data_IF_958043960880
#
_entry.id   IF_958043960880
#
_cell.length_a   1.000
_cell.length_b   1.000
_cell.length_c   1.000
_cell.angle_alpha   90.00
_cell.angle_beta   90.00
_cell.angle_gamma   90.00
#
_symmetry.space_group_name_H-M   'P 1'
#
loop_
_entity.id
_entity.type
_entity.pdbx_description
1 polymer ?
#
# COMPACT_ATOMS: atom_id res chain seq x y z
N UNK A 1 2.94 -44.49 -3.13
CA UNK A 1 4.02 -44.31 -2.12
C UNK A 1 3.85 -45.15 -1.01
N UNK A 2 3.55 -46.36 -0.83
CA UNK A 2 3.16 -47.10 0.01
C UNK A 2 3.88 -47.20 0.83
N UNK A 3 5.62 -47.48 0.15
CA UNK A 3 6.61 -47.65 1.24
C UNK A 3 7.59 -46.11 1.37
N UNK A 4 7.04 -45.25 1.59
CA UNK A 4 7.26 -44.16 1.93
C UNK A 4 6.41 -43.55 3.15
N UNK A 5 6.88 -44.47 4.12
CA UNK A 5 6.13 -44.07 5.79
C UNK A 5 6.30 -42.34 6.52
N UNK A 6 7.03 -41.70 5.72
CA UNK A 6 7.79 -40.85 6.35
C UNK A 6 6.51 -39.69 5.42
N UNK A 7 5.85 -39.79 4.85
CA UNK A 7 4.65 -39.23 3.99
C UNK A 7 3.27 -39.71 4.66
N UNK A 8 2.73 -38.64 5.40
CA UNK A 8 0.83 -38.87 5.70
C UNK A 8 0.14 -38.27 4.99
N UNK A 9 0.82 -37.41 4.11
CA UNK A 9 -0.28 -36.68 3.38
C UNK A 9 0.36 -36.09 2.07
N UNK A 10 0.23 -36.14 0.97
CA UNK A 10 0.66 -35.20 -0.80
C UNK A 10 -0.59 -35.13 -1.20
N UNK A 11 -1.55 -34.14 -1.25
CA UNK A 11 -2.47 -33.66 -1.98
C UNK A 11 -2.24 -33.08 -2.93
N UNK A 12 -2.70 -33.09 -4.25
CA UNK A 12 -2.41 -32.06 -5.35
C UNK A 12 -3.86 -31.22 -5.80
N UNK A 13 -3.68 -29.96 -5.94
CA UNK A 13 -4.94 -29.32 -6.46
C UNK A 13 -4.59 -28.64 -7.74
N UNK A 14 -6.06 -28.38 -8.30
CA UNK A 14 -5.58 -27.67 -9.87
C UNK A 14 -7.28 -26.49 -9.74
N UNK A 15 -7.68 -25.66 -9.93
CA UNK A 15 -8.84 -24.80 -9.84
C UNK A 15 -8.46 -23.80 -10.91
N UNK A 16 -9.72 -24.12 -11.51
CA UNK A 16 -9.82 -22.66 -12.54
C UNK A 16 -11.85 -22.15 -12.05
N UNK A 17 -11.65 -21.39 -12.54
CA UNK A 17 -12.75 -20.51 -11.74
C UNK A 17 -13.22 -19.03 -12.32
N UNK A 18 -14.20 -18.41 -12.67
CA UNK A 18 -15.07 -17.41 -12.89
C UNK A 18 -16.12 -16.81 -11.59
N UNK A 19 -15.22 -15.51 -10.72
CA UNK A 19 -16.30 -14.43 -9.40
C UNK A 19 -16.35 -13.61 -10.29
N UNK A 20 -17.55 -12.87 -10.09
CA UNK A 20 -17.72 -11.48 -10.39
C UNK A 20 -18.00 -11.14 -8.60
N UNK A 21 -17.56 -9.66 -8.83
CA UNK A 21 -18.00 -8.60 -7.99
C UNK A 21 -19.14 -7.42 -8.26
N UNK A 22 -20.39 -7.86 -7.43
CA UNK A 22 -20.88 -7.08 -7.63
C UNK A 22 -21.10 -5.49 -6.90
N UNK A 23 -20.44 -5.39 -5.89
CA UNK A 23 -20.22 -4.12 -5.31
C UNK A 23 -19.28 -3.33 -6.07
N UNK A 24 -20.17 -2.65 -7.07
CA UNK A 24 -20.21 -1.59 -7.70
C UNK A 24 -20.51 -0.34 -7.37
N UNK A 25 -19.88 0.64 -7.48
CA UNK A 25 -20.29 2.26 -7.04
C UNK A 25 -21.21 2.39 -8.02
N UNK A 26 -22.36 3.34 -7.30
CA UNK A 26 -23.51 3.87 -7.67
C UNK A 26 -23.57 4.46 -9.53
N UNK A 27 -24.21 4.38 -10.36
CA UNK A 27 -24.00 4.82 -11.63
C UNK A 27 -25.01 5.29 -12.28
N UNK A 28 -25.26 6.70 -11.85
CA UNK A 28 -26.48 7.34 -12.10
C UNK A 28 -26.17 8.56 -13.43
N UNK A 29 -26.76 9.20 -14.09
CA UNK A 29 -26.98 10.36 -14.45
C UNK A 29 -26.98 11.26 -13.78
N UNK A 30 -26.59 12.30 -14.16
CA UNK A 30 -26.36 13.53 -12.51
C UNK A 30 -26.48 14.58 -13.89
N UNK A 31 -27.28 15.64 -13.60
CA UNK A 31 -27.67 17.39 -14.42
C UNK A 31 -27.19 18.10 -13.11
N UNK A 32 -25.94 18.68 -13.62
CA UNK A 32 -25.97 19.80 -12.70
C UNK A 32 -26.42 21.17 -12.89
N UNK A 33 -27.14 21.73 -12.12
CA UNK A 33 -27.75 23.33 -12.29
C UNK A 33 -27.92 23.88 -10.90
N UNK A 34 -28.80 24.76 -10.99
CA UNK A 34 -28.03 25.65 -9.55
C UNK A 34 -26.62 26.20 -9.38
N UNK A 35 -26.06 26.88 -8.16
CA UNK A 35 -24.69 27.01 -7.91
C UNK A 35 -23.76 26.28 -8.02
N UNK A 36 -24.03 24.82 -8.21
CA UNK A 36 -23.08 23.79 -8.82
C UNK A 36 -23.08 23.85 -10.17
N UNK A 37 -23.70 24.57 -11.15
CA UNK A 37 -23.39 24.34 -12.41
C UNK A 37 -22.08 24.67 -13.07
N UNK A 38 -21.46 25.11 -12.51
CA UNK A 38 -19.59 24.98 -12.45
C UNK A 38 -20.01 27.12 -13.62
N UNK A 39 -18.69 26.29 -14.68
CA UNK A 39 -18.74 27.26 -15.66
C UNK A 39 -19.40 28.16 -16.43
N UNK A 40 -20.54 26.96 -16.51
CA UNK A 40 -22.26 27.61 -16.97
C UNK A 40 -23.12 28.65 -16.37
N UNK A 41 -22.66 29.53 -15.95
CA UNK A 41 -23.21 30.29 -15.02
C UNK A 41 -22.75 31.52 -16.08
N UNK A 42 -23.28 32.46 -16.28
CA UNK A 42 -23.74 33.68 -16.96
C UNK A 42 -24.36 34.60 -16.15
N UNK A 43 -23.52 35.98 -16.21
CA UNK A 43 -24.35 37.08 -16.04
C UNK A 43 -24.93 37.86 -16.84
N UNK A 44 -26.02 38.08 -16.85
CA UNK A 44 -26.70 38.36 -18.28
C UNK A 44 -27.59 40.00 -17.71
N UNK A 45 -27.18 40.72 -18.73
CA UNK A 45 -28.75 42.14 -18.57
C UNK A 45 -27.83 43.20 -17.59
N UNK A 46 -28.43 44.30 -17.77
CA UNK A 46 -27.83 45.87 -17.64
C UNK A 46 -27.63 45.31 -15.61
N UNK A 47 -28.64 45.55 -15.48
CA UNK A 47 -28.93 44.54 -13.70
C UNK A 47 -27.83 43.53 -13.56
N UNK A 48 -26.82 42.58 -14.02
CA UNK A 48 -25.44 41.81 -13.67
C UNK A 48 -26.27 40.70 -13.19
N UNK A 49 -27.07 40.49 -13.44
CA UNK A 49 -28.18 38.83 -12.61
C UNK A 49 -27.29 37.85 -13.28
N UNK A 50 -26.83 37.08 -12.09
CA UNK A 50 -26.12 36.05 -12.31
C UNK A 50 -27.79 34.38 -12.64
N UNK A 51 -27.43 33.98 -14.04
CA UNK A 51 -28.41 33.39 -14.33
C UNK A 51 -27.30 31.80 -14.65
N UNK A 52 -28.32 30.89 -14.37
CA UNK A 52 -27.92 29.80 -13.58
C UNK A 52 -27.82 28.47 -15.67
N UNK A 53 -26.71 27.88 -15.92
CA UNK A 53 -26.94 27.08 -16.55
C UNK A 53 -27.18 26.10 -16.47
N UNK A 54 -26.75 24.73 -17.21
CA UNK A 54 -27.21 23.45 -16.87
C UNK A 54 -26.00 22.62 -18.02
N UNK A 55 -25.46 21.66 -16.97
CA UNK A 55 -24.26 20.63 -17.59
C UNK A 55 -24.80 19.21 -16.90
N UNK A 56 -24.15 18.60 -17.88
CA UNK A 56 -24.07 17.08 -17.59
C UNK A 56 -23.35 16.79 -16.39
N UNK A 57 -23.46 16.47 -15.33
CA UNK A 57 -22.58 16.11 -14.53
C UNK A 57 -21.66 14.64 -14.30
N UNK A 58 -22.50 13.84 -14.57
CA UNK A 58 -22.15 12.53 -14.58
C UNK A 58 -23.17 11.74 -15.52
N UNK A 59 -22.43 10.87 -16.63
CA UNK A 59 -23.17 10.24 -17.08
C UNK A 59 -23.89 8.19 -16.89
N UNK A 60 -24.39 7.76 -17.22
CA UNK A 60 -24.98 6.66 -17.15
C UNK A 60 -24.15 5.73 -17.39
N UNK A 61 -23.45 4.93 -17.80
CA UNK A 61 -22.98 4.11 -18.54
C UNK A 61 -23.19 2.89 -18.75
N UNK A 62 -22.91 1.93 -19.70
CA UNK A 62 -23.75 0.34 -19.44
C UNK A 62 -22.53 -0.30 -18.38
N UNK A 63 -22.29 -0.26 -16.79
CA UNK A 63 -21.58 -1.11 -16.32
C UNK A 63 -22.00 -2.10 -16.06
N UNK A 64 -21.32 -3.08 -15.80
CA UNK A 64 -21.54 -5.07 -15.35
C UNK A 64 -20.72 -5.33 -13.51
N UNK A 65 -20.68 -6.31 -13.63
CA UNK A 65 -19.74 -6.76 -12.49
C UNK A 65 -18.51 -6.72 -12.75
N UNK A 66 -17.53 -6.29 -11.86
CA UNK A 66 -15.81 -6.24 -11.79
C UNK A 66 -15.97 -8.44 -12.33
N UNK A 67 -15.23 -9.14 -13.12
CA UNK A 67 -15.27 -10.15 -13.17
C UNK A 67 -13.44 -10.63 -13.46
N UNK A 68 -13.03 -11.51 -12.32
CA UNK A 68 -11.99 -12.33 -11.85
C UNK A 68 -12.11 -13.56 -12.12
N UNK A 69 -11.27 -13.93 -13.26
CA UNK A 69 -10.74 -15.19 -13.89
C UNK A 69 -9.36 -15.82 -13.25
N UNK A 70 -9.98 -16.85 -12.98
CA UNK A 70 -8.87 -17.55 -11.52
C UNK A 70 -8.49 -18.68 -12.22
N UNK A 71 -6.77 -19.24 -11.76
CA UNK A 71 -6.45 -20.80 -11.72
C UNK A 71 -5.63 -20.34 -11.20
N UNK A 72 -5.22 -21.75 -9.96
CA UNK A 72 -4.41 -21.81 -10.06
C UNK A 72 -3.79 -23.38 -9.23
N UNK A 73 -2.90 -23.46 -8.88
CA UNK A 73 -2.46 -25.17 -8.47
C UNK A 73 -1.55 -24.85 -7.44
N UNK A 74 -1.80 -26.03 -6.40
CA UNK A 74 -1.56 -26.06 -5.20
C UNK A 74 -0.73 -27.39 -4.84
N UNK A 75 -0.05 -27.72 -3.74
CA UNK A 75 0.24 -29.14 -3.20
C UNK A 75 0.06 -28.74 -2.08
N UNK A 76 -0.96 -29.86 -0.77
CA UNK A 76 -0.87 -29.74 0.13
C UNK A 76 0.06 -30.75 0.94
N UNK A 77 0.60 -30.95 2.01
CA UNK A 77 1.44 -31.99 2.38
C UNK A 77 1.40 -32.25 4.16
N UNK A 78 1.49 -33.35 4.45
CA UNK A 78 1.81 -33.25 5.52
C UNK A 78 2.89 -34.77 5.73
N UNK A 79 4.32 -34.69 6.29
CA UNK A 79 5.29 -35.67 6.23
C UNK A 79 5.85 -35.69 8.20
N UNK A 80 6.15 -36.93 8.38
CA UNK A 80 6.85 -37.19 9.75
C UNK A 80 6.46 -37.28 10.73
N UNK A 81 5.18 -37.97 10.41
CA UNK A 81 4.10 -38.38 11.76
C UNK A 81 3.46 -37.17 11.58
N UNK A 82 2.96 -35.83 10.65
CA UNK A 82 2.85 -34.62 10.43
C UNK A 82 2.96 -33.46 11.47
N UNK A 83 4.77 -33.77 11.81
CA UNK A 83 5.46 -32.82 12.61
C UNK A 83 5.64 -31.64 11.73
N UNK A 84 5.51 -32.14 9.89
CA UNK A 84 5.60 -31.04 9.35
C UNK A 84 4.74 -30.61 8.52
N UNK A 85 4.05 -29.70 8.38
CA UNK A 85 2.68 -29.92 7.27
C UNK A 85 2.86 -28.34 6.90
N UNK A 86 2.09 -28.43 5.53
CA UNK A 86 1.83 -26.99 4.59
C UNK A 86 1.02 -27.21 3.69
N UNK A 87 1.13 -25.70 2.90
CA UNK A 87 1.06 -25.83 1.62
C UNK A 87 1.27 -25.00 0.57
N UNK A 88 1.74 -25.28 -0.55
CA UNK A 88 2.35 -24.13 -1.61
C UNK A 88 1.41 -24.29 -2.85
N UNK A 89 0.60 -22.95 -3.01
CA UNK A 89 -0.07 -22.59 -3.81
C UNK A 89 0.11 -21.17 -4.84
N UNK A 90 -0.07 -21.91 -6.29
CA UNK A 90 0.27 -20.42 -7.17
C UNK A 90 -0.56 -20.21 -7.93
N UNK A 91 -0.99 -19.00 -7.85
CA UNK A 91 -2.06 -18.55 -8.14
C UNK A 91 -2.21 -17.33 -9.36
N UNK A 92 -3.41 -17.50 -10.37
CA UNK A 92 -2.91 -16.22 -11.35
C UNK A 92 -4.66 -15.83 -11.60
N UNK A 93 -4.85 -14.43 -11.34
CA UNK A 93 -6.12 -14.04 -11.15
C UNK A 93 -6.39 -12.72 -12.19
N UNK A 94 -6.78 -12.87 -12.96
CA UNK A 94 -7.32 -11.71 -13.81
C UNK A 94 -8.70 -11.36 -13.48
N UNK A 95 -8.80 -9.85 -13.37
CA UNK A 95 -9.61 -9.19 -13.03
C UNK A 95 -10.14 -8.39 -14.33
N UNK A 96 -11.19 -8.61 -15.06
CA UNK A 96 -11.35 -7.80 -16.72
C UNK A 96 -12.92 -6.96 -15.75
N UNK A 97 -12.78 -6.14 -16.75
CA UNK A 97 -13.89 -5.08 -16.53
C UNK A 97 -13.56 -4.41 -14.91
N UNK A 98 -12.24 -4.73 -14.90
CA UNK A 98 -11.99 -3.33 -13.33
C UNK A 98 -12.87 -1.89 -13.50
N UNK A 99 -13.81 -1.83 -12.72
CA UNK A 99 -13.98 0.11 -12.72
C UNK A 99 -13.43 0.64 -12.09
N UNK A 100 -12.96 1.51 -12.71
CA UNK A 100 -12.00 2.93 -12.35
C UNK A 100 -13.10 4.13 -12.40
N UNK A 101 -12.60 4.94 -11.34
CA UNK A 101 -13.04 6.85 -11.15
C UNK A 101 -12.31 7.16 -12.05
N UNK A 102 -13.24 7.89 -13.33
CA UNK A 102 -12.15 8.01 -14.53
C UNK A 102 -12.51 9.61 -14.71
N UNK A 103 -11.50 10.64 -14.94
CA UNK A 103 -11.84 11.77 -15.18
C UNK A 103 -12.00 11.77 -16.41
N UNK A 104 -13.19 12.92 -17.17
CA UNK A 104 -13.66 12.99 -18.25
C UNK A 104 -12.65 13.73 -19.05
N UNK A 105 -12.46 13.13 -20.37
CA UNK A 105 -11.69 14.00 -21.45
C UNK A 105 -12.36 15.44 -21.91
N UNK A 106 -11.36 16.43 -22.18
CA UNK A 106 -12.01 17.95 -22.33
C UNK A 106 -12.53 17.96 -23.62
N UNK A 107 -13.17 16.63 -24.30
CA UNK A 107 -14.34 17.18 -25.25
C UNK A 107 -15.27 16.47 -24.50
N UNK A 108 -15.46 15.73 -23.40
CA UNK A 108 -16.41 14.93 -23.14
C UNK A 108 -17.66 15.95 -22.89
N UNK A 109 -19.16 14.84 -23.16
CA UNK A 109 -20.11 16.14 -22.54
C UNK A 109 -19.95 16.25 -20.80
N UNK A 110 -19.68 15.24 -20.25
CA UNK A 110 -19.98 15.14 -18.79
C UNK A 110 -18.46 16.10 -18.02
N UNK A 111 -18.81 16.79 -16.98
CA UNK A 111 -18.44 17.57 -16.20
C UNK A 111 -17.87 17.09 -14.67
N UNK A 112 -18.32 15.84 -14.71
CA UNK A 112 -17.78 15.07 -12.83
C UNK A 112 -17.34 13.74 -13.22
N UNK A 113 -16.11 13.95 -12.55
CA UNK A 113 -15.44 11.95 -12.47
C UNK A 113 -17.13 11.40 -12.73
N UNK A 114 -16.40 9.53 -13.42
CA UNK A 114 -17.92 8.95 -13.34
C UNK A 114 -16.48 7.41 -13.51
N UNK A 115 -17.66 6.32 -12.95
CA UNK A 115 -17.05 5.03 -13.12
C UNK A 115 -17.03 4.29 -14.67
N UNK A 116 -16.53 3.67 -14.81
CA UNK A 116 -16.21 3.01 -16.13
C UNK A 116 -15.38 2.06 -16.27
N UNK A 117 -15.48 1.39 -17.05
CA UNK A 117 -14.86 -0.64 -16.85
C UNK A 117 -13.22 0.44 -18.01
N UNK A 118 -12.82 0.32 -17.14
CA UNK A 118 -11.45 1.11 -17.63
C UNK A 118 -9.98 0.59 -18.01
N UNK A 119 -9.89 -1.22 -16.74
CA UNK A 119 -8.56 -1.61 -16.99
C UNK A 119 -9.09 -3.22 -17.05
N UNK A 120 -7.71 -3.82 -17.22
CA UNK A 120 -7.54 -5.87 -17.11
C UNK A 120 -6.68 -5.44 -16.01
N UNK A 121 -6.47 -5.79 -14.84
CA UNK A 121 -5.50 -5.84 -14.01
C UNK A 121 -4.99 -7.30 -13.50
N UNK A 122 -3.93 -7.80 -13.64
CA UNK A 122 -3.50 -9.35 -13.44
C UNK A 122 -2.66 -9.40 -11.80
N UNK A 123 -3.33 -10.00 -11.07
CA UNK A 123 -2.61 -10.59 -10.16
C UNK A 123 -2.05 -12.23 -10.03
N UNK A 124 -0.58 -12.52 -9.77
CA UNK A 124 -0.11 -13.61 -9.66
C UNK A 124 1.00 -13.79 -8.86
N UNK A 125 1.38 -14.67 -8.14
CA UNK A 125 1.91 -15.09 -7.34
C UNK A 125 2.01 -16.71 -6.24
N UNK A 126 2.97 -16.45 -5.47
CA UNK A 126 2.95 -17.77 -4.53
C UNK A 126 2.32 -18.12 -3.60
N UNK A 127 2.08 -18.55 -2.55
CA UNK A 127 1.71 -18.58 -1.30
C UNK A 127 2.19 -19.62 -0.55
N UNK A 128 3.20 -19.74 0.18
CA UNK A 128 3.91 -21.08 1.17
C UNK A 128 3.61 -20.62 2.56
N UNK A 129 2.31 -21.86 3.16
CA UNK A 129 2.46 -22.07 4.50
C UNK A 129 3.21 -22.99 5.19
N UNK A 130 4.29 -23.01 6.21
CA UNK A 130 4.86 -24.07 6.58
C UNK A 130 4.57 -24.45 8.09
N UNK A 131 4.20 -25.52 8.72
CA UNK A 131 4.15 -25.72 9.98
C UNK A 131 4.85 -26.94 10.76
N UNK A 132 5.35 -26.35 11.64
CA UNK A 132 6.31 -27.89 12.54
C UNK A 132 5.85 -27.78 13.51
N UNK A 133 5.34 -29.14 13.92
CA UNK A 133 4.81 -29.30 15.33
C UNK A 133 5.77 -30.45 15.91
N UNK A 134 6.22 -30.22 17.17
CA UNK A 134 7.06 -31.47 18.08
C UNK A 134 6.95 -31.59 19.44
N UNK A 135 6.47 -32.94 19.58
CA UNK A 135 6.67 -32.92 21.55
C UNK A 135 7.66 -33.63 21.63
N UNK A 136 8.63 -33.16 22.34
CA UNK A 136 10.16 -33.49 22.89
C UNK A 136 9.64 -34.63 24.16
N UNK A 137 8.56 -34.12 24.88
CA UNK A 137 8.06 -34.74 26.01
C UNK A 137 6.89 -34.77 26.16
N UNK A 138 6.28 -35.69 26.99
CA UNK A 138 4.89 -35.03 27.60
C UNK A 138 4.97 -33.98 27.90
N UNK A 139 5.78 -33.07 28.77
CA UNK A 139 6.00 -31.85 29.04
C UNK A 139 6.47 -30.61 28.22
N UNK A 140 6.82 -31.01 27.46
CA UNK A 140 7.29 -30.11 26.33
C UNK A 140 6.97 -30.61 24.81
N UNK A 141 6.76 -28.79 24.11
CA UNK A 141 6.15 -29.25 22.59
C UNK A 141 6.43 -27.66 22.73
N UNK A 142 6.79 -27.55 21.30
CA UNK A 142 7.06 -26.51 20.25
C UNK A 142 6.24 -26.29 19.10
N UNK A 143 5.85 -25.72 18.47
CA UNK A 143 5.13 -24.84 17.04
C UNK A 143 5.94 -23.76 16.97
N UNK A 144 6.40 -24.01 14.93
CA UNK A 144 6.90 -22.93 14.19
C UNK A 144 5.75 -22.91 13.10
N UNK A 145 4.76 -21.94 12.90
CA UNK A 145 4.49 -21.96 11.67
C UNK A 145 5.09 -20.37 11.08
N UNK A 146 5.24 -20.55 9.36
CA UNK A 146 5.45 -19.57 8.96
C UNK A 146 4.43 -19.29 7.61
N UNK A 147 4.33 -18.38 7.27
CA UNK A 147 3.96 -17.86 6.16
C UNK A 147 4.40 -17.25 5.32
N UNK A 148 4.38 -17.03 3.86
CA UNK A 148 5.13 -16.39 2.93
C UNK A 148 4.18 -16.17 1.53
N UNK A 149 3.43 -15.10 1.30
CA UNK A 149 2.92 -14.63 -0.09
C UNK A 149 3.70 -13.95 -1.07
N UNK A 150 4.27 -13.90 -1.68
CA UNK A 150 4.61 -13.21 -3.04
C UNK A 150 3.43 -13.06 -3.97
N UNK A 151 3.25 -11.76 -4.41
CA UNK A 151 1.93 -11.11 -5.44
C UNK A 151 2.64 -9.94 -6.72
N UNK A 152 2.84 -10.40 -7.64
CA UNK A 152 2.92 -9.22 -8.72
C UNK A 152 1.52 -8.57 -9.29
N UNK A 153 1.19 -7.37 -8.92
CA UNK A 153 0.07 -6.91 -9.66
C UNK A 153 0.53 -5.93 -10.97
N UNK A 154 0.18 -5.88 -12.07
CA UNK A 154 -0.03 -5.66 -13.55
C UNK A 154 -1.24 -5.33 -14.01
N UNK A 155 -1.33 -3.86 -14.58
CA UNK A 155 -1.69 -3.33 -15.16
C UNK A 155 -1.89 -3.88 -16.98
N UNK A 156 -2.78 -4.90 -17.58
CA UNK A 156 -2.31 -5.53 -18.66
C UNK A 156 -3.41 -5.18 -19.78
N UNK A 157 -4.13 -4.43 -19.97
CA UNK A 157 -4.80 -3.40 -20.96
C UNK A 157 -5.61 -2.41 -19.82
N UNK A 158 -5.73 -0.73 -20.92
CA UNK A 158 -6.06 -0.14 -20.03
C UNK A 158 -6.97 0.55 -21.61
N UNK A 159 -8.15 1.04 -21.66
CA UNK A 159 -9.54 1.47 -22.23
C UNK A 159 -8.02 2.69 -22.84
N UNK A 160 -8.37 3.01 -24.02
CA UNK A 160 -7.32 4.29 -24.51
C UNK A 160 -7.81 5.57 -23.81
N UNK A 161 -9.02 6.13 -23.75
CA UNK A 161 -9.66 6.83 -23.17
C UNK A 161 -9.03 7.52 -21.89
N UNK A 162 -8.73 6.19 -20.99
CA UNK A 162 -7.99 6.41 -19.50
C UNK A 162 -6.70 5.68 -19.75
N UNK A 163 -5.82 5.43 -20.67
CA UNK A 163 -4.35 5.46 -20.64
C UNK A 163 -3.78 6.53 -20.05
N UNK A 164 -2.73 6.83 -19.16
CA UNK A 164 -2.03 7.41 -18.41
C UNK A 164 -2.94 8.37 -17.53
N UNK A 165 -4.14 7.88 -17.02
CA UNK A 165 -4.73 8.55 -16.10
C UNK A 165 -3.99 8.98 -14.64
N UNK A 166 -4.16 9.72 -14.42
CA UNK A 166 -3.35 10.75 -12.96
C UNK A 166 -3.71 10.47 -11.86
N UNK A 167 -3.25 10.09 -10.80
CA UNK A 167 -3.50 10.13 -9.66
C UNK A 167 -2.89 10.35 -8.25
N UNK A 168 -2.91 10.06 -7.41
CA UNK A 168 -2.15 10.11 -5.81
C UNK A 168 -1.99 11.92 -5.79
N UNK A 169 -2.87 12.54 -5.52
CA UNK A 169 -2.65 14.12 -5.06
C UNK A 169 -2.42 14.29 -3.91
N UNK A 170 -1.75 15.44 -3.74
CA UNK A 170 -0.94 15.90 -2.32
C UNK A 170 -2.01 17.17 -2.32
N UNK A 171 -2.67 17.20 -2.74
CA UNK A 171 -3.79 18.29 -2.32
C UNK A 171 -2.61 19.44 -2.24
N UNK A 172 -2.05 19.40 -3.14
CA UNK A 172 -1.32 20.98 -3.87
C UNK A 172 -0.57 21.05 -4.70
N UNK A 173 -1.21 20.38 -5.66
CA UNK A 173 -1.41 20.34 -7.57
C UNK A 173 -0.59 19.31 -8.18
N UNK A 174 0.26 18.85 -6.85
CA UNK A 174 1.22 17.73 -7.60
C UNK A 174 0.68 16.46 -7.07
N UNK A 175 0.90 15.07 -8.45
CA UNK A 175 0.75 13.59 -8.34
C UNK A 175 1.44 13.35 -8.57
N UNK A 176 1.31 11.94 -7.82
CA UNK A 176 2.27 11.17 -7.75
C UNK A 176 2.08 9.37 -8.35
N UNK A 177 0.66 9.01 -8.82
CA UNK A 177 0.95 8.20 -9.58
C UNK A 177 0.28 8.04 -10.79
N UNK A 178 0.65 7.35 -11.50
CA UNK A 178 -0.25 7.21 -12.85
C UNK A 178 -0.63 5.39 -13.30
N UNK A 179 -2.12 5.26 -14.05
CA UNK A 179 -2.02 4.08 -14.64
C UNK A 179 -1.42 3.98 -15.88
N UNK A 180 -0.99 2.85 -16.30
CA UNK A 180 -0.56 2.70 -17.21
C UNK A 180 -0.46 1.06 -17.44
N UNK A 181 -0.63 0.43 -18.55
CA UNK A 181 0.27 -0.59 -19.27
C UNK A 181 1.24 -1.32 -19.14
N UNK A 182 1.74 -2.35 -18.19
CA UNK A 182 2.78 -2.74 -18.02
C UNK A 182 3.20 -2.26 -16.33
N UNK A 183 3.03 -1.23 -15.90
CA UNK A 183 2.98 -1.03 -14.72
C UNK A 183 1.84 -1.81 -13.93
N UNK A 184 2.51 -1.76 -12.31
CA UNK A 184 1.29 -1.96 -11.00
C UNK A 184 -0.22 -0.95 -11.55
N UNK A 185 -1.05 -1.86 -10.36
CA UNK A 185 -1.98 -0.07 -10.84
C UNK A 185 -2.29 0.68 -10.02
N UNK A 186 -2.15 1.80 -10.78
CA UNK A 186 -1.76 3.26 -10.17
C UNK A 186 -0.19 3.03 -9.64
N UNK A 187 0.71 3.00 -10.49
CA UNK A 187 2.74 2.81 -10.02
C UNK A 187 2.66 4.44 -9.81
N UNK A 188 3.92 4.28 -8.92
CA UNK A 188 4.66 6.00 -8.58
C UNK A 188 5.15 5.97 -9.75
N UNK A 189 4.88 7.47 -10.32
CA UNK A 189 5.23 8.29 -11.38
C UNK A 189 5.49 9.50 -10.93
N UNK A 190 6.35 10.13 -10.94
CA UNK A 190 7.67 10.70 -10.31
C UNK A 190 8.79 11.47 -10.74
N UNK A 191 9.53 12.77 -10.61
CA UNK A 191 10.73 12.67 -10.81
C UNK A 191 11.62 12.23 -10.22
N UNK A 192 12.78 11.92 -10.72
CA UNK A 192 14.21 10.93 -10.30
C UNK A 192 14.86 11.86 -9.60
N UNK A 193 15.09 11.98 -8.23
CA UNK A 193 15.40 12.94 -7.71
C UNK A 193 17.15 12.57 -7.76
N UNK A 194 17.97 14.00 -8.35
CA UNK A 194 19.69 13.90 -8.51
C UNK A 194 20.61 14.69 -7.68
N UNK A 195 20.00 14.67 -6.47
CA UNK A 195 21.22 15.38 -5.52
C UNK A 195 20.17 17.05 -5.47
N UNK A 196 21.27 17.91 -4.91
CA UNK A 196 21.05 19.18 -4.56
C UNK A 196 22.06 20.01 -5.29
N UNK A 197 21.23 21.00 -5.13
CA UNK A 197 22.06 22.46 -6.25
C UNK A 197 22.65 23.23 -5.23
N UNK A 198 24.00 22.79 -5.23
CA UNK A 198 24.91 23.56 -4.62
C UNK A 198 25.40 25.09 -4.24
N UNK A 199 25.57 25.35 -5.42
CA UNK A 199 25.20 27.05 -5.86
C UNK A 199 25.18 27.84 -6.57
N UNK A 200 24.92 28.99 -7.46
CA UNK A 200 24.74 29.31 -8.54
C UNK A 200 25.07 29.13 -9.90
N UNK A 201 26.53 28.48 -9.89
CA UNK A 201 26.99 27.96 -11.27
C UNK A 201 26.11 26.89 -11.26
N UNK A 202 25.96 25.85 -10.84
CA UNK A 202 25.31 24.76 -10.30
C UNK A 202 24.24 24.65 -11.19
N UNK A 203 23.44 25.88 -10.61
CA UNK A 203 22.04 26.34 -11.23
C UNK A 203 22.08 26.55 -12.59
N UNK A 204 23.10 27.58 -12.93
CA UNK A 204 23.38 27.35 -14.34
C UNK A 204 23.76 26.51 -15.49
N UNK A 205 24.58 25.56 -15.22
CA UNK A 205 24.64 24.60 -15.95
C UNK A 205 24.14 22.58 -15.85
N UNK A 206 22.95 23.20 -15.06
CA UNK A 206 22.36 22.04 -14.86
C UNK A 206 20.99 21.91 -15.59
N UNK A 207 20.06 21.72 -15.97
CA UNK A 207 18.48 22.16 -16.17
C UNK A 207 17.70 22.01 -15.05
N UNK A 208 16.81 22.49 -14.85
CA UNK A 208 16.21 22.45 -13.52
C UNK A 208 14.38 22.81 -13.58
N UNK A 209 13.50 22.10 -13.35
CA UNK A 209 12.15 22.18 -13.00
C UNK A 209 12.20 23.64 -12.47
N UNK A 210 11.04 24.66 -13.43
CA UNK A 210 10.78 26.02 -12.94
C UNK A 210 12.31 26.40 -11.98
N UNK A 211 11.94 28.14 -11.00
CA UNK A 211 13.28 28.95 -11.11
C UNK A 211 13.78 28.07 -9.67
N UNK A 212 14.85 27.25 -9.90
CA UNK A 212 15.39 26.78 -9.12
C UNK A 212 16.59 27.66 -8.14
N UNK A 213 17.19 27.57 -6.91
CA UNK A 213 18.35 28.43 -6.39
C UNK A 213 18.88 27.12 -5.99
N UNK A 214 20.48 27.54 -5.09
CA UNK A 214 21.49 26.51 -4.02
C UNK A 214 19.97 26.32 -3.05
N UNK A 215 20.10 24.75 -3.01
CA UNK A 215 19.69 24.35 -1.67
C UNK A 215 18.56 23.22 -2.01
N UNK A 216 18.11 23.48 -3.66
CA UNK A 216 16.88 23.07 -4.14
C UNK A 216 17.08 21.64 -4.66
N UNK A 217 16.49 20.41 -5.02
CA UNK A 217 16.46 19.23 -5.43
C UNK A 217 16.97 19.41 -6.83
N UNK A 218 17.71 18.85 -7.48
CA UNK A 218 17.94 18.73 -8.85
C UNK A 218 17.07 17.02 -9.63
N UNK A 219 16.70 17.11 -10.26
CA UNK A 219 16.29 15.92 -11.12
C UNK A 219 17.09 15.89 -11.88
N UNK A 220 16.66 14.24 -12.91
CA UNK A 220 17.77 13.66 -13.40
C UNK A 220 16.92 13.72 -15.41
N UNK A 221 17.61 14.55 -16.05
CA UNK A 221 16.75 14.64 -17.15
C UNK A 221 16.94 13.27 -18.09
N UNK A 222 15.83 12.17 -18.46
CA UNK A 222 15.76 11.42 -18.41
C UNK A 222 15.57 10.74 -19.72
N UNK A 223 15.72 11.91 -20.93
CA UNK A 223 15.65 11.75 -22.46
C UNK A 223 16.69 12.68 -22.77
N UNK A 224 17.43 13.22 -22.01
CA UNK A 224 18.48 13.90 -22.51
C UNK A 224 18.49 15.05 -23.33
N UNK A 225 17.37 15.85 -22.99
CA UNK A 225 17.35 16.82 -24.04
C UNK A 225 17.30 18.56 -23.35
N UNK A 226 17.68 18.43 -22.29
CA UNK A 226 18.15 19.41 -21.41
C UNK A 226 17.24 20.44 -20.92
N UNK A 227 15.80 19.89 -20.72
CA UNK A 227 14.83 20.25 -20.08
C UNK A 227 14.05 19.31 -19.17
N UNK A 228 14.06 19.52 -17.54
CA UNK A 228 13.50 19.00 -17.02
C UNK A 228 11.82 19.56 -17.60
N UNK A 229 11.13 18.37 -17.45
CA UNK A 229 9.41 18.51 -17.80
C UNK A 229 8.74 17.59 -17.21
N UNK A 230 7.63 17.37 -17.41
CA UNK A 230 6.46 15.94 -17.55
C UNK A 230 7.40 14.42 -17.71
N UNK A 231 7.87 14.69 -19.30
CA UNK A 231 8.83 13.92 -19.74
C UNK A 231 9.57 13.03 -19.02
N UNK A 232 9.89 13.42 -18.16
CA UNK A 232 11.34 12.98 -16.79
C UNK A 232 10.77 12.41 -15.99
N UNK A 233 9.15 11.95 -15.66
CA UNK A 233 8.64 11.35 -14.41
C UNK A 233 8.71 9.63 -15.21
N UNK A 234 9.55 9.11 -14.04
CA UNK A 234 9.57 7.75 -14.25
C UNK A 234 8.39 6.62 -13.30
N UNK A 235 8.67 5.80 -13.62
CA UNK A 235 8.05 4.91 -12.67
C UNK A 235 8.97 3.99 -11.32
N UNK A 236 8.44 4.07 -10.36
CA UNK A 236 9.50 3.33 -8.94
C UNK A 236 8.39 2.60 -8.60
N UNK A 237 7.66 1.59 -9.05
CA UNK A 237 6.78 0.69 -8.07
C UNK A 237 5.55 1.26 -7.82
N UNK A 238 5.46 0.54 -6.96
CA UNK A 238 4.03 0.63 -5.94
C UNK A 238 3.96 0.50 -4.58
N UNK A 239 3.03 0.92 -3.93
CA UNK A 239 2.26 1.19 -2.81
C UNK A 239 1.83 -0.15 -2.50
N UNK A 240 1.75 -0.92 -2.99
CA UNK A 240 1.04 -2.77 -3.09
C UNK A 240 2.42 -3.24 -2.49
N UNK A 241 2.54 -4.17 -1.42
CA UNK A 241 3.07 -5.08 -0.97
C UNK A 241 3.68 -5.87 -2.28
N UNK A 242 5.01 -6.06 -2.54
CA UNK A 242 5.42 -7.71 -3.27
C UNK A 242 5.43 -8.71 -2.66
N UNK A 243 5.77 -9.10 -1.23
CA UNK A 243 5.87 -9.77 -0.28
C UNK A 243 5.42 -9.72 0.82
N UNK A 244 4.17 -10.37 1.37
CA UNK A 244 3.63 -10.66 2.79
C UNK A 244 4.35 -11.92 3.16
N UNK A 245 4.76 -11.68 4.92
CA UNK A 245 5.15 -12.84 5.52
C UNK A 245 4.98 -12.92 6.96
N UNK A 246 4.40 -14.29 7.65
CA UNK A 246 4.13 -14.30 9.43
C UNK A 246 5.05 -15.28 9.82
N UNK A 247 4.61 -14.96 11.15
CA UNK A 247 5.49 -16.09 11.63
C UNK A 247 4.70 -16.60 13.37
N UNK A 248 4.59 -17.51 13.57
CA UNK A 248 3.99 -17.95 14.84
C UNK A 248 5.00 -19.11 15.53
N UNK A 249 5.22 -18.86 16.53
CA UNK A 249 6.31 -19.41 17.26
C UNK A 249 5.45 -19.53 18.92
N UNK A 250 5.38 -21.27 19.07
CA UNK A 250 4.52 -22.10 20.38
C UNK A 250 5.27 -22.72 21.40
N UNK A 251 5.57 -22.44 22.37
CA UNK A 251 6.01 -23.13 23.41
C UNK A 251 5.28 -23.47 24.50
N UNK A 252 5.18 -25.29 24.79
CA UNK A 252 4.30 -25.63 26.26
C UNK A 252 5.73 -25.90 27.02
N UNK A 253 5.58 -25.27 28.60
CA UNK A 253 6.53 -26.27 28.88
C UNK A 253 5.63 -26.56 30.44
N UNK A 254 5.80 -27.59 30.66
CA UNK A 254 4.32 -28.10 32.01
C UNK A 254 3.12 -27.25 32.11
N UNK A 255 2.83 -26.48 32.81
CA UNK A 255 2.09 -25.77 33.12
C UNK A 255 2.34 -24.10 32.85
N UNK A 256 3.43 -23.77 31.49
CA UNK A 256 3.64 -22.71 30.89
C UNK A 256 3.52 -23.22 29.75
N UNK A 257 2.60 -21.65 28.90
CA UNK A 257 2.47 -21.44 27.55
C UNK A 257 2.89 -20.36 27.50
N UNK A 258 3.68 -20.36 25.76
CA UNK A 258 4.23 -19.19 25.71
C UNK A 258 4.16 -18.95 24.02
N UNK A 259 3.61 -17.82 23.54
CA UNK A 259 3.47 -17.73 21.84
C UNK A 259 3.76 -16.30 21.71
N UNK A 260 4.28 -16.50 20.55
CA UNK A 260 4.60 -14.77 19.82
C UNK A 260 4.05 -15.07 17.98
N UNK A 261 3.52 -14.43 17.80
CA UNK A 261 3.08 -13.75 16.61
C UNK A 261 3.78 -12.91 15.83
N UNK A 262 3.87 -12.40 14.54
CA UNK A 262 4.49 -11.25 13.83
C UNK A 262 3.89 -11.47 12.51
N UNK A 263 3.94 -10.50 11.71
CA UNK A 263 3.37 -10.08 10.79
C UNK A 263 4.56 -8.94 10.25
N UNK A 264 4.99 -9.38 8.43
CA UNK A 264 5.51 -8.16 7.99
C UNK A 264 5.31 -7.95 6.45
N UNK A 265 5.82 -7.14 6.02
CA UNK A 265 5.64 -6.45 3.98
C UNK A 265 6.85 -6.21 3.93
N UNK A 266 7.15 -6.28 2.38
CA UNK A 266 8.42 -5.89 1.62
C UNK A 266 7.79 -5.35 0.32
N UNK A 267 8.63 -4.48 -0.45
CA UNK A 267 8.79 -4.15 -1.72
C UNK A 267 7.78 -3.18 -2.41
N UNK A 268 7.08 -2.83 -0.88
CA UNK A 268 6.05 -1.68 -1.48
C UNK A 268 7.01 -0.17 -0.87
N UNK A 269 6.56 0.51 -1.80
CA UNK A 269 6.84 2.02 -1.63
C UNK A 269 5.84 2.95 -0.50
N UNK A 270 6.43 3.83 0.18
CA UNK A 270 5.45 4.65 0.98
C UNK A 270 5.74 6.70 0.67
N UNK A 271 5.10 6.80 -0.13
CA UNK A 271 5.30 8.25 -0.29
C UNK A 271 5.43 9.18 1.03
N UNK A 272 6.28 9.80 1.69
CA UNK A 272 6.08 10.46 2.93
C UNK A 272 6.00 12.14 2.64
N UNK A 273 4.47 12.24 2.42
CA UNK A 273 3.50 13.16 2.37
C UNK A 273 3.91 14.44 3.11
N UNK A 274 3.63 13.94 4.51
CA UNK A 274 3.94 14.59 5.49
C UNK A 274 5.69 15.49 5.55
N UNK A 275 6.47 14.99 4.67
CA UNK A 275 7.94 15.89 4.05
C UNK A 275 7.79 16.62 3.25
N UNK A 276 6.88 16.03 2.14
CA UNK A 276 6.64 16.66 0.97
C UNK A 276 5.71 18.07 1.08
N UNK A 277 4.88 17.99 1.81
CA UNK A 277 3.57 19.05 1.79
C UNK A 277 4.19 19.75 3.11
N UNK A 278 4.55 19.78 4.13
CA UNK A 278 4.92 21.02 4.87
C UNK A 278 6.31 21.35 4.68
N UNK A 279 7.12 21.84 3.36
CA UNK A 279 7.81 22.70 2.46
C UNK A 279 7.78 24.13 2.91
N UNK A 280 6.56 24.37 2.89
CA UNK A 280 6.45 25.74 2.81
C UNK A 280 6.92 26.85 4.63
N UNK A 281 7.14 27.83 4.40
CA UNK A 281 7.46 28.64 5.82
C UNK A 281 6.31 28.89 6.43
N UNK A 282 6.59 28.34 7.93
CA UNK A 282 5.00 28.76 8.98
C UNK A 282 4.73 27.07 9.38
N UNK A 283 4.66 25.98 8.94
CA UNK A 283 4.68 24.81 9.68
C UNK A 283 5.69 24.01 9.87
N UNK A 284 5.44 22.92 10.85
CA UNK A 284 6.56 22.51 11.83
C UNK A 284 6.90 21.41 11.10
N UNK A 285 7.74 21.24 11.04
CA UNK A 285 8.44 19.74 9.96
C UNK A 285 9.20 18.64 11.40
N UNK A 286 9.65 18.05 11.08
CA UNK A 286 10.52 16.52 11.57
C UNK A 286 11.85 16.91 11.93
N UNK A 287 11.72 17.25 13.31
CA UNK A 287 12.99 17.20 13.75
C UNK A 287 14.60 16.54 12.65
N UNK A 288 14.26 15.43 12.49
CA UNK A 288 15.40 14.25 11.50
C UNK A 288 15.65 15.46 10.30
N UNK A 289 14.22 16.25 9.63
CA UNK A 289 14.64 17.06 8.44
C UNK A 289 15.25 18.44 8.85
N UNK A 290 14.94 18.88 9.91
CA UNK A 290 15.17 19.94 10.11
C UNK A 290 17.15 19.97 10.35
N UNK A 291 17.53 18.91 10.87
CA UNK A 291 18.79 18.26 11.61
C UNK A 291 19.71 18.15 10.03
N UNK A 292 19.25 17.53 9.44
CA UNK A 292 19.99 17.04 8.12
C UNK A 292 19.98 17.79 6.74
N UNK A 293 19.29 19.37 6.93
CA UNK A 293 18.77 19.69 5.66
C UNK A 293 20.45 20.26 5.20
N UNK A 294 20.33 20.92 3.88
CA UNK A 294 20.90 21.79 3.49
C UNK A 294 21.62 22.97 3.84
N UNK A 295 22.16 23.38 4.69
CA UNK A 295 22.67 24.99 4.97
C UNK A 295 23.57 25.98 4.61
N UNK A 296 24.08 25.21 2.78
CA UNK A 296 25.58 25.81 2.28
C UNK A 296 25.70 24.73 1.42
N UNK A 297 26.66 25.68 0.30
CA UNK A 297 27.20 24.37 -0.33
C UNK A 297 28.48 23.44 0.28
N UNK A 298 28.40 22.44 -0.05
CA UNK A 298 28.93 20.85 0.53
C UNK A 298 28.62 20.36 1.88
N UNK A 299 27.57 21.26 2.10
CA UNK A 299 27.35 20.74 3.63
C UNK A 299 26.37 19.19 3.53
N UNK A 300 25.45 18.92 2.36
CA UNK A 300 24.95 17.83 1.82
C UNK A 300 24.74 17.72 0.60
N UNK A 301 24.32 16.82 -0.10
CA UNK A 301 23.92 16.34 -1.42
C UNK A 301 22.63 15.78 -1.66
N UNK A 302 22.46 15.32 -0.71
CA UNK A 302 20.90 14.55 0.00
C UNK A 302 20.06 15.01 0.08
N UNK A 303 20.03 15.97 1.44
CA UNK A 303 18.75 16.75 1.57
C UNK A 303 18.91 18.09 1.50
N UNK A 304 17.43 18.72 0.57
CA UNK A 304 17.27 20.05 0.04
C UNK A 304 17.50 20.84 1.71
N UNK A 305 17.62 22.16 0.90
CA UNK A 305 17.59 23.03 2.23
C UNK A 305 16.04 23.45 2.90
N UNK A 306 16.20 24.31 3.79
CA UNK A 306 14.90 24.88 4.43
C UNK A 306 13.59 25.26 3.07
N UNK A 307 14.57 26.16 2.68
CA UNK A 307 13.68 26.39 1.46
C UNK A 307 13.44 25.77 0.11
N UNK A 308 12.77 25.10 -0.24
CA UNK A 308 12.87 23.43 -0.99
C UNK A 308 11.22 23.52 -2.29
N UNK A 309 11.75 23.24 -3.42
CA UNK A 309 10.38 22.91 -4.31
C UNK A 309 9.61 21.62 -3.81
N UNK A 310 8.18 21.74 -4.57
CA UNK A 310 7.30 20.77 -3.66
C UNK A 310 7.03 19.88 -4.30
N UNK A 311 7.65 19.48 -5.36
CA UNK A 311 7.84 18.46 -6.41
C UNK A 311 7.86 16.86 -6.36
N UNK A 312 6.92 16.36 -7.29
CA UNK A 312 6.53 14.63 -6.63
C UNK A 312 7.91 14.10 -7.08
N UNK A 313 8.51 13.51 -6.49
CA UNK A 313 10.12 13.28 -6.53
C UNK A 313 10.40 11.72 -5.75
N UNK A 314 11.13 10.86 -6.22
CA UNK A 314 11.58 9.49 -5.99
C UNK A 314 12.40 10.44 -4.26
N UNK A 315 12.66 11.00 -3.88
CA UNK A 315 13.37 11.66 -2.72
C UNK A 315 12.72 11.82 -1.70
N UNK A 316 10.95 11.63 -1.87
CA UNK A 316 10.15 11.75 -0.61
C UNK A 316 9.42 10.25 -0.46
N UNK A 317 10.31 9.43 -1.54
CA UNK A 317 9.80 7.39 -1.70
C UNK A 317 10.53 7.36 -1.03
N UNK A 318 9.78 6.15 0.56
CA UNK A 318 10.81 5.22 1.13
C UNK A 318 10.37 3.99 1.13
N UNK A 319 10.88 2.85 1.43
CA UNK A 319 10.70 1.81 1.63
C UNK A 319 9.61 1.58 2.75
N UNK A 320 8.74 1.11 2.32
CA UNK A 320 7.21 0.93 3.39
C UNK A 320 7.24 -0.82 4.12
N UNK A 321 8.42 -1.33 3.60
CA UNK A 321 9.20 -2.50 4.51
C UNK A 321 8.99 -2.27 6.26
N UNK A 322 8.50 -3.21 6.82
CA UNK A 322 8.16 -3.26 8.20
C UNK A 322 8.24 -4.69 8.67
N UNK A 323 8.64 -5.16 9.95
CA UNK A 323 7.89 -6.21 10.43
C UNK A 323 7.44 -5.83 11.73
N UNK A 324 6.31 -6.40 11.83
CA UNK A 324 5.83 -5.87 13.11
C UNK A 324 5.16 -7.20 14.25
N UNK A 325 5.79 -7.07 15.52
CA UNK A 325 4.87 -8.20 16.46
C UNK A 325 3.82 -8.28 17.10
N UNK A 326 2.46 -8.83 16.46
CA UNK A 326 1.37 -8.73 16.64
C UNK A 326 1.09 -8.76 18.70
N UNK A 327 1.78 -10.37 18.90
CA UNK A 327 1.59 -10.60 20.18
C UNK A 327 2.58 -11.47 20.65
N UNK A 328 2.88 -10.98 21.91
CA UNK A 328 3.93 -11.97 22.98
C UNK A 328 2.69 -11.60 24.18
N UNK A 329 2.60 -13.37 24.13
CA UNK A 329 1.62 -13.95 25.48
C UNK A 329 2.46 -14.88 26.17
N UNK A 330 2.34 -14.95 27.57
CA UNK A 330 2.90 -15.74 28.59
C UNK A 330 1.98 -16.35 29.12
N UNK A 331 1.58 -17.51 29.32
CA UNK A 331 0.61 -17.71 30.29
C UNK A 331 0.91 -19.07 31.17
N UNK A 332 0.11 -19.78 32.03
CA UNK A 332 0.15 -19.98 33.53
C UNK A 332 -1.36 -20.63 33.97
N UNK A 333 -1.09 -22.00 33.87
CA UNK A 333 -2.50 -23.11 33.85
C UNK A 333 -1.94 -23.38 35.13
N UNK A 334 -2.96 -23.43 36.37
CA UNK A 334 -3.28 -24.22 37.43
C UNK A 334 -4.36 -24.95 37.04
N UNK A 335 -3.71 -26.25 37.26
CA UNK A 335 -5.27 -27.61 37.58
C UNK A 335 -5.27 -27.74 38.48
N UNK A 336 -7.05 -28.61 38.95
CA UNK A 336 -6.99 -28.95 40.26
C UNK A 336 -7.67 -28.22 41.06
N UNK A 337 -7.80 -26.76 41.00
CA UNK A 337 -7.91 -25.52 41.66
C UNK A 337 -8.52 -26.03 42.81
N UNK A 338 -9.99 -26.97 42.78
CA UNK A 338 -10.65 -27.45 43.31
C UNK A 338 -11.86 -28.62 43.10
N UNK A 339 -11.71 -29.07 41.90
CA UNK A 339 -12.10 -30.06 40.86
C UNK A 339 -11.34 -30.66 40.33
N UNK A 340 -11.11 -31.89 39.89
CA UNK A 340 -10.61 -32.95 38.79
C UNK A 340 -10.21 -31.63 37.81
N UNK A 341 -11.10 -31.45 37.13
CA UNK A 341 -11.50 -30.88 35.78
C UNK A 341 -11.20 -29.39 35.82
N UNK A 342 -11.31 -28.43 37.28
CA UNK A 342 -11.37 -27.00 37.41
C UNK A 342 -9.98 -26.90 36.46
N UNK A 343 -9.92 -25.43 36.06
CA UNK A 343 -8.85 -25.00 35.22
C UNK A 343 -8.46 -23.40 35.81
N UNK A 344 -7.53 -22.77 35.54
CA UNK A 344 -7.23 -21.37 35.63
C UNK A 344 -6.11 -21.17 34.81
N UNK A 345 -5.71 -20.31 33.95
CA UNK A 345 -5.32 -19.37 33.70
C UNK A 345 -5.06 -18.43 33.13
N UNK A 346 -3.62 -17.75 33.94
CA UNK A 346 -3.26 -16.35 34.14
C UNK A 346 -2.20 -16.22 33.02
N UNK A 347 -2.38 -15.00 32.20
CA UNK A 347 -2.07 -14.67 31.21
C UNK A 347 -1.29 -13.18 31.01
N UNK A 348 -0.68 -12.53 30.38
CA UNK A 348 -0.06 -11.25 30.04
C UNK A 348 -0.14 -11.58 28.73
N UNK A 349 -0.25 -10.42 27.78
CA UNK A 349 -0.40 -10.50 26.54
C UNK A 349 -0.04 -8.70 26.28
N UNK A 350 1.20 -8.59 25.47
CA UNK A 350 2.01 -7.67 25.00
C UNK A 350 1.29 -7.85 23.56
N UNK A 351 0.65 -6.74 22.80
CA UNK A 351 -0.05 -6.54 21.69
C UNK A 351 0.38 -5.26 20.74
N UNK A 352 1.48 -5.62 19.30
CA UNK A 352 1.76 -4.48 19.23
C UNK A 352 3.21 -3.64 19.86
N UNK A 353 4.23 -4.39 20.47
CA UNK A 353 4.80 -4.50 21.28
C UNK A 353 5.74 -3.84 20.67
N UNK A 354 6.31 -3.73 18.92
CA UNK A 354 7.54 -3.61 18.11
C UNK A 354 6.73 -3.33 16.72
N UNK A 355 7.52 -3.07 16.17
CA UNK A 355 7.43 -2.41 14.96
C UNK A 355 9.01 -2.30 14.53
N UNK A 356 9.64 -2.90 13.61
CA UNK A 356 11.22 -2.65 13.17
C UNK A 356 10.78 -2.65 11.60
N UNK A 357 11.49 -1.31 10.72
CA UNK A 357 11.12 -0.12 9.51
C UNK A 357 12.24 0.53 9.30
N UNK A 358 12.20 0.89 8.46
CA UNK A 358 13.66 2.13 7.97
C UNK A 358 12.58 3.20 7.57
N UNK A 359 11.15 3.42 7.35
CA UNK A 359 10.35 4.17 6.93
C UNK A 359 10.76 5.59 8.19
N UNK A 360 10.98 6.58 7.66
CA UNK A 360 11.14 7.91 8.46
C UNK A 360 10.34 8.62 8.92
N UNK A 361 8.87 8.76 8.55
CA UNK A 361 7.63 8.99 8.93
C UNK A 361 7.04 8.15 9.96
N UNK A 362 5.97 8.46 10.36
CA UNK A 362 5.08 8.00 11.51
C UNK A 362 5.10 6.82 11.73
N UNK A 363 4.19 6.14 10.48
CA UNK A 363 4.03 4.75 10.52
C UNK A 363 4.13 4.31 8.42
N UNK A 364 4.76 2.93 8.78
CA UNK A 364 4.90 2.68 7.23
C UNK A 364 3.57 1.83 6.66
N UNK A 365 2.55 1.23 8.01
CA UNK A 365 0.94 0.64 8.04
C UNK A 365 0.29 1.86 7.97
N UNK A 366 0.16 2.53 6.57
CA UNK A 366 -0.90 2.92 6.30
C UNK A 366 -2.49 2.53 6.20
N UNK A 367 -3.39 3.10 6.63
CA UNK A 367 -4.75 2.43 6.32
C UNK A 367 -4.49 3.22 4.65
N UNK A 368 -5.38 2.50 4.00
CA UNK A 368 -5.77 2.88 2.71
C UNK A 368 -7.38 2.66 2.56
N UNK A 369 -7.75 4.28 1.94
CA UNK A 369 -9.29 3.88 1.70
C UNK A 369 -9.77 2.87 0.27
N UNK A 370 -8.77 2.05 -0.19
CA UNK A 370 -8.66 1.20 -1.03
C UNK A 370 -8.99 1.65 -2.33
N UNK A 371 -8.63 2.69 -2.74
CA UNK A 371 -8.79 3.73 -3.95
C UNK A 371 -7.36 3.44 -4.42
N UNK A 372 -7.09 2.74 -5.41
CA UNK A 372 -5.59 3.07 -5.90
C UNK A 372 -5.05 4.29 -6.54
N UNK A 373 -6.10 4.69 -7.01
CA UNK A 373 -5.80 6.07 -7.51
C UNK A 373 -5.70 7.80 -6.64
N UNK A 374 -6.85 7.53 -5.50
CA UNK A 374 -6.29 8.58 -4.41
C UNK A 374 -4.63 8.29 -3.65
N UNK A 375 -4.80 8.13 -2.59
CA UNK A 375 -3.77 8.78 -1.02
C UNK A 375 -3.52 7.27 -0.78
N UNK A 376 -4.03 5.96 -1.04
CA UNK A 376 -3.39 4.86 -0.67
C UNK A 376 -1.72 4.63 -1.13
N UNK A 377 -1.05 4.60 0.12
CA UNK A 377 0.41 4.21 0.13
C UNK A 377 1.00 6.04 0.47
N UNK A 378 0.30 6.82 0.49
CA UNK A 378 0.57 8.53 1.06
C UNK A 378 0.62 8.68 2.22
N UNK A 379 1.62 8.67 3.22
CA UNK A 379 1.36 9.28 4.61
C UNK A 379 1.38 11.00 4.69
N UNK A 380 -0.33 11.03 4.75
CA UNK A 380 -0.53 12.66 4.98
C UNK A 380 -0.40 12.99 6.23
N UNK A 381 -0.73 12.03 7.03
CA UNK A 381 -1.64 11.97 8.76
C UNK A 381 -1.91 10.88 9.12
N UNK A 382 -0.75 10.31 8.79
CA UNK A 382 -0.46 8.46 10.09
C UNK A 382 -0.64 8.96 11.38
N UNK A 383 -1.64 8.27 11.82
CA UNK A 383 -1.00 7.98 13.28
C UNK A 383 -0.88 6.44 13.81
N UNK A 384 0.24 6.45 14.53
CA UNK A 384 0.89 4.80 14.72
C UNK A 384 -0.19 3.88 15.50
N UNK A 385 -0.17 2.73 15.55
CA UNK A 385 -0.48 1.94 16.58
C UNK A 385 -0.80 1.54 17.72
N UNK A 386 -1.17 1.77 18.86
CA UNK A 386 -1.10 1.24 19.92
C UNK A 386 -0.67 0.53 20.59
N UNK A 387 0.46 0.45 21.44
CA UNK A 387 0.96 -0.52 21.99
C UNK A 387 0.06 -0.83 22.89
N UNK A 388 -0.31 -2.25 23.40
CA UNK A 388 -1.42 -2.53 25.00
C UNK A 388 -1.00 -3.68 25.19
N UNK A 389 -0.92 -3.37 27.10
CA UNK A 389 -0.60 -4.84 27.49
C UNK A 389 -2.02 -5.13 28.60
N UNK A 390 -1.93 -6.42 28.22
CA UNK A 390 -3.48 -7.27 28.77
C UNK A 390 -2.99 -8.44 30.04
N UNK A 391 -3.59 -7.98 31.19
CA UNK A 391 -3.77 -8.64 32.06
C UNK A 391 -5.02 -9.91 31.67
N UNK A 392 -5.30 -11.03 31.49
CA UNK A 392 -6.60 -11.87 31.39
C UNK A 392 -6.30 -12.80 32.20
N UNK A 393 -7.44 -13.19 32.92
CA UNK A 393 -7.45 -14.62 33.59
C UNK A 393 -8.65 -15.43 32.57
N UNK A 394 -8.53 -16.98 32.68
CA UNK A 394 -9.49 -17.79 31.87
C UNK A 394 -9.62 -18.81 32.90
N UNK A 395 -11.26 -19.15 33.15
CA UNK A 395 -11.50 -19.84 34.22
C UNK A 395 -12.25 -21.22 33.53
N UNK A 396 -12.26 -22.39 33.46
CA UNK A 396 -12.93 -23.32 33.40
C UNK A 396 -13.22 -24.13 34.83
N UNK A 397 -14.59 -24.81 34.92
CA UNK A 397 -15.60 -25.11 36.05
C UNK A 397 -15.49 -26.55 35.97
#
# INVERSE_FOLDING_TARGET
MKDASWINLLKVRGNWGKLGNQDIPLNVSTILTSPESSNYNYVFGPEQNMVYGSAYGTPSVNLTWEVTRETGAGVDFAFLNNQLSGSIDYYHKLNTNTILDVTPTYTSPSEKNFYAHGAKVLNQGVEVALNWNKSISPEFSYTFGVNYSYNKNKVTEVVPAYDRATGGSLNNGEITKQLRVGQPIYGWWMFEANGVFQDAEDVKNYPSFGAAKPGYLKYKDQNEDGVIDSRDKVFFGSFLPTSTYGINVGVNYKAIDFNVSGYGVAGNKVYNGLNSVRSNAGENIALSTFENRWTGAGSTNEHPGAERAYWASSYFLESGAYFRINNITVGYTFNNLYSSRSKLRLYVTAQNPFIFTNYSGFSPELAGDGSPNLTSGIELSAYPTTRNFLIGLNMQF
#
